data_IF_553073440411
#
_entry.id   IF_553073440411
#
_cell.length_a   1.000
_cell.length_b   1.000
_cell.length_c   1.000
_cell.angle_alpha   90.00
_cell.angle_beta   90.00
_cell.angle_gamma   90.00
#
_symmetry.space_group_name_H-M   'P 1'
#
loop_
_entity.id
_entity.type
_entity.pdbx_description
1 polymer ?
#
# COMPACT_ATOMS: atom_id res chain seq x y z
N UNK A 1 4.23 -10.17 2.45
CA UNK A 1 3.54 -10.51 3.87
C UNK A 1 1.84 -11.49 2.61
N UNK A 2 1.87 -12.42 3.84
CA UNK A 2 0.67 -13.32 3.27
C UNK A 2 -0.83 -12.87 3.46
N UNK A 3 -1.60 -13.07 2.67
CA UNK A 3 -2.76 -12.21 3.12
C UNK A 3 -3.56 -12.22 4.60
N UNK A 4 -3.24 -13.93 5.00
CA UNK A 4 -3.69 -14.21 6.39
C UNK A 4 -2.85 -13.37 7.37
N UNK A 5 -1.58 -13.31 7.26
CA UNK A 5 -1.02 -12.39 8.33
C UNK A 5 -1.10 -10.79 8.07
N UNK A 6 -1.34 -10.59 7.10
CA UNK A 6 -2.29 -9.35 7.14
C UNK A 6 -3.13 -8.66 7.53
N UNK A 7 -4.05 -9.70 7.65
CA UNK A 7 -5.41 -9.48 8.63
C UNK A 7 -4.98 -9.17 10.08
N UNK A 8 -4.05 -10.52 10.41
CA UNK A 8 -3.42 -10.31 11.86
C UNK A 8 -2.74 -9.31 12.27
N UNK A 9 -1.87 -8.70 11.48
CA UNK A 9 -0.77 -7.86 12.22
C UNK A 9 -1.07 -6.85 11.44
N UNK A 10 -2.01 -6.09 10.45
CA UNK A 10 -2.48 -4.75 10.42
C UNK A 10 -4.22 -4.39 11.01
N UNK A 11 -3.64 -3.16 11.71
CA UNK A 11 -4.93 -2.99 12.14
C UNK A 11 -5.44 -1.89 11.23
N UNK A 12 -6.87 -1.83 11.03
CA UNK A 12 -7.52 -0.86 10.60
C UNK A 12 -7.64 0.77 10.83
N UNK A 13 -6.91 1.23 11.97
CA UNK A 13 -5.98 2.48 12.69
C UNK A 13 -5.04 2.77 11.70
N UNK A 14 -4.25 1.79 11.66
CA UNK A 14 -3.23 1.89 10.79
C UNK A 14 -3.03 1.88 9.08
N UNK A 15 -4.30 1.04 8.80
CA UNK A 15 -4.48 1.04 7.40
C UNK A 15 -5.38 2.77 7.31
N UNK A 16 -6.49 3.27 7.98
CA UNK A 16 -6.39 4.54 8.30
C UNK A 16 -5.51 5.71 7.78
N UNK A 17 -4.50 5.48 8.99
CA UNK A 17 -3.69 6.57 8.92
C UNK A 17 -2.66 6.39 7.65
N UNK A 18 -1.77 5.30 7.35
CA UNK A 18 -1.38 5.28 6.09
C UNK A 18 -2.40 5.42 4.68
N UNK A 19 -3.57 5.92 4.97
CA UNK A 19 -4.47 6.63 3.59
C UNK A 19 -4.71 7.66 3.80
N UNK A 20 -4.33 8.50 4.75
CA UNK A 20 -4.41 9.91 5.38
C UNK A 20 -3.80 10.75 4.15
N UNK A 21 -4.83 11.90 3.72
CA UNK A 21 -4.37 13.06 2.22
C UNK A 21 -5.32 12.28 1.29
N UNK A 22 -5.50 10.85 0.98
CA UNK A 22 -6.23 9.61 0.22
C UNK A 22 -7.57 9.74 0.53
N UNK A 23 -8.27 10.32 -0.33
CA UNK A 23 -9.99 9.94 -0.30
C UNK A 23 -9.99 8.72 -0.64
N UNK A 24 -10.87 8.00 -0.23
CA UNK A 24 -10.90 6.51 -0.27
C UNK A 24 -12.50 5.83 0.62
N UNK A 25 -12.63 4.72 -0.13
CA UNK A 25 -14.29 4.81 0.48
C UNK A 25 -14.16 3.10 0.79
N UNK A 26 -12.81 2.61 0.36
CA UNK A 26 -12.55 1.15 -0.01
C UNK A 26 -11.55 0.98 1.67
N UNK A 27 -11.36 1.55 2.39
CA UNK A 27 -10.57 1.13 3.85
C UNK A 27 -11.54 0.41 4.91
N UNK A 28 -11.39 -0.65 5.05
CA UNK A 28 -12.42 -1.48 5.83
C UNK A 28 -11.97 -2.77 6.23
N UNK A 29 -12.30 -3.91 7.31
CA UNK A 29 -11.48 -5.10 7.48
C UNK A 29 -11.22 -6.07 6.28
N UNK A 30 -12.10 -6.13 5.68
CA UNK A 30 -12.45 -7.04 4.09
C UNK A 30 -11.07 -6.57 3.58
N UNK A 31 -10.43 -5.46 3.88
CA UNK A 31 -9.54 -4.93 2.51
C UNK A 31 -8.09 -4.68 3.07
N UNK A 32 -7.81 -5.15 4.27
CA UNK A 32 -6.82 -5.22 5.45
C UNK A 32 -5.59 -5.96 4.41
N UNK A 33 -5.96 -7.11 3.69
CA UNK A 33 -4.92 -7.89 2.74
C UNK A 33 -4.41 -6.83 1.66
N UNK A 34 -5.08 -5.62 1.42
CA UNK A 34 -4.69 -5.00 0.55
C UNK A 34 -4.43 -3.28 1.01
N UNK A 35 -4.00 -3.37 2.38
CA UNK A 35 -3.19 -2.11 2.87
C UNK A 35 -2.12 -1.88 2.44
N UNK A 36 -1.36 -0.42 2.72
CA UNK A 36 -0.04 -0.10 1.82
C UNK A 36 1.08 -1.15 2.37
N UNK A 37 0.89 -1.44 4.13
CA UNK A 37 1.34 -2.36 4.51
C UNK A 37 1.73 -3.64 4.20
N UNK A 38 0.65 -4.43 3.49
CA UNK A 38 0.68 -5.90 3.18
C UNK A 38 1.45 -5.99 1.83
N UNK A 39 2.05 -4.76 1.15
CA UNK A 39 3.24 -5.07 0.57
C UNK A 39 4.41 -4.90 0.67
N UNK A 40 5.23 -5.27 -0.52
CA UNK A 40 7.13 -4.63 0.13
C UNK A 40 7.22 -3.08 -0.19
N UNK A 41 7.87 -2.54 0.60
CA UNK A 41 8.59 -1.22 0.96
C UNK A 41 8.69 -1.17 -0.84
N UNK A 42 8.80 0.14 -1.21
CA UNK A 42 9.01 0.60 -2.55
C UNK A 42 10.31 0.81 -2.72
N UNK A 43 10.81 1.17 -1.45
CA UNK A 43 12.76 1.38 -1.70
C UNK A 43 13.19 -0.25 -2.11
N UNK A 44 12.43 -1.07 -1.56
CA UNK A 44 13.09 -2.51 -1.89
C UNK A 44 13.19 -2.85 -3.58
N UNK A 45 11.65 -2.58 -4.24
CA UNK A 45 11.56 -2.59 -5.42
C UNK A 45 12.47 -1.50 -6.17
N UNK A 46 12.81 0.13 -5.88
CA UNK A 46 13.40 0.49 -6.32
C UNK A 46 15.33 0.35 -6.64
N UNK A 47 15.73 0.08 -5.57
CA UNK A 47 17.26 -0.65 -5.50
C UNK A 47 17.32 -2.12 -6.12
N UNK A 48 16.40 -3.00 -6.33
CA UNK A 48 16.85 -4.45 -7.14
C UNK A 48 16.42 -4.24 -8.84
N UNK A 49 15.78 -2.56 -9.44
CA UNK A 49 15.48 -2.72 -10.86
C UNK A 49 16.21 -1.24 -11.05
N UNK A 50 17.04 -0.74 -10.19
CA UNK A 50 18.00 0.18 -10.27
C UNK A 50 18.80 0.41 -12.16
N UNK A 51 19.84 -1.06 -11.81
CA UNK A 51 20.96 -1.29 -13.29
C UNK A 51 19.70 -1.36 -14.55
N UNK A 52 18.50 -1.71 -14.40
CA UNK A 52 17.87 -1.96 -15.60
C UNK A 52 16.35 -0.73 -16.17
N UNK A 53 15.98 -0.15 -15.32
CA UNK A 53 15.45 0.76 -15.66
C UNK A 53 15.46 2.17 -14.80
N UNK A 54 14.92 3.27 -15.39
CA UNK A 54 14.67 4.65 -14.96
C UNK A 54 13.95 5.33 -14.13
N UNK A 55 13.72 5.70 -13.31
CA UNK A 55 12.24 6.08 -12.64
C UNK A 55 12.61 7.64 -13.01
N UNK A 56 11.39 8.05 -14.03
CA UNK A 56 10.85 8.96 -14.75
C UNK A 56 10.03 10.18 -13.80
N UNK A 57 9.05 9.46 -12.71
CA UNK A 57 8.64 10.34 -12.07
C UNK A 57 7.90 9.24 -11.15
N UNK A 58 7.45 9.75 -9.47
CA UNK A 58 6.67 8.99 -8.34
C UNK A 58 5.25 9.84 -8.08
N UNK A 59 4.62 9.06 -8.72
CA UNK A 59 2.69 9.59 -8.63
C UNK A 59 2.30 9.05 -6.86
N UNK A 60 1.95 10.02 -6.05
CA UNK A 60 0.87 10.02 -5.24
C UNK A 60 -0.38 9.74 -5.05
N UNK A 61 -1.09 8.76 -5.32
CA UNK A 61 -2.80 8.63 -5.14
C UNK A 61 -3.17 9.65 -4.31
N UNK A 62 -4.32 10.36 -4.83
CA UNK A 62 -5.42 11.14 -4.20
C UNK A 62 -6.12 10.63 -3.85
N UNK A 63 -7.12 9.80 -4.76
CA UNK A 63 -8.16 8.46 -5.15
C UNK A 63 -7.41 7.33 -4.89
N UNK A 64 -8.41 6.99 -4.09
CA UNK A 64 -8.65 5.23 -4.12
C UNK A 64 -9.55 4.59 -3.98
N UNK A 65 -10.30 3.83 -5.33
CA UNK A 65 -11.21 3.38 -5.36
C UNK A 65 -11.21 1.65 -5.69
N UNK A 66 -11.83 0.51 -4.82
CA UNK A 66 -11.49 -0.37 -5.11
C UNK A 66 -13.06 -0.86 -5.30
N UNK A 67 -13.64 -1.28 -6.34
CA UNK A 67 -14.96 -2.44 -6.25
C UNK A 67 -14.32 -3.59 -6.04
#
# INVERSE_FOLDING_TARGET
MSRAQAKDNISLEEYQESMEGIYTTSVKESTLDEAPMAYKPIEEIINNIEDTADILDIIKPIYNFKA
#
